data_IF_383045778533
#
_entry.id   IF_383045778533
#
_cell.length_a   1.000
_cell.length_b   1.000
_cell.length_c   1.000
_cell.angle_alpha   90.00
_cell.angle_beta   90.00
_cell.angle_gamma   90.00
#
_symmetry.space_group_name_H-M   'P 1'
#
loop_
_entity.id
_entity.type
_entity.pdbx_description
1 polymer ?
#
# COMPACT_ATOMS: atom_id res chain seq x y z
N UNK A 1 -5.33 2.55 -40.15
CA UNK A 1 -6.22 2.97 -39.34
C UNK A 1 -6.67 2.95 -38.06
N UNK A 2 -5.05 3.13 -37.01
CA UNK A 2 -4.71 4.32 -36.73
C UNK A 2 -6.24 4.91 -35.89
N UNK A 3 -5.78 4.78 -34.51
CA UNK A 3 -6.99 5.87 -33.41
C UNK A 3 -6.46 5.22 -32.50
N UNK A 4 -6.20 4.83 -31.29
CA UNK A 4 -5.99 5.85 -30.31
C UNK A 4 -7.07 5.90 -28.91
N UNK A 5 -7.14 5.17 -27.89
CA UNK A 5 -7.67 5.48 -27.28
C UNK A 5 -7.03 5.88 -25.89
N UNK A 6 -6.54 7.41 -26.24
CA UNK A 6 -5.75 7.48 -24.93
C UNK A 6 -6.97 8.51 -24.11
N UNK A 7 -8.06 7.98 -23.82
CA UNK A 7 -9.09 9.06 -23.32
C UNK A 7 -8.37 9.20 -21.48
N UNK A 8 -8.08 10.97 -22.09
CA UNK A 8 -7.40 11.38 -20.61
C UNK A 8 -8.22 11.17 -19.05
N UNK A 9 -8.20 10.41 -18.48
CA UNK A 9 -8.55 9.92 -16.94
C UNK A 9 -7.04 9.75 -16.17
N UNK A 10 -7.36 10.56 -15.09
CA UNK A 10 -5.92 10.49 -14.48
C UNK A 10 -6.54 8.84 -13.44
N UNK A 11 -5.02 8.46 -12.47
CA UNK A 11 -5.64 7.67 -12.21
C UNK A 11 -6.50 7.37 -11.12
N UNK A 12 -6.74 6.48 -10.54
CA UNK A 12 -8.03 6.26 -9.11
C UNK A 12 -7.04 6.55 -8.23
N UNK A 13 -7.48 7.23 -7.42
CA UNK A 13 -6.82 7.33 -5.75
C UNK A 13 -7.00 6.19 -5.27
N UNK A 14 -6.29 6.04 -4.39
CA UNK A 14 -6.81 5.09 -3.37
C UNK A 14 -7.82 5.64 -2.22
N UNK A 15 -8.46 5.05 -1.43
CA UNK A 15 -9.50 5.51 -0.75
C UNK A 15 -8.37 5.45 1.02
N UNK A 16 -7.39 5.18 1.05
CA UNK A 16 -6.72 5.41 2.02
C UNK A 16 -5.37 6.50 2.18
N UNK A 17 -5.01 6.91 2.92
CA UNK A 17 -3.80 7.81 2.67
C UNK A 17 -2.80 6.41 3.46
N UNK A 18 -1.65 6.77 2.70
CA UNK A 18 -1.00 5.65 2.96
C UNK A 18 0.47 6.04 3.10
N UNK A 19 1.57 5.53 3.79
CA UNK A 19 3.19 5.93 3.47
C UNK A 19 3.88 5.14 2.41
N UNK A 20 4.10 5.94 1.88
CA UNK A 20 5.41 4.66 0.45
C UNK A 20 4.30 4.96 -0.42
N UNK A 21 2.72 5.20 -0.70
CA UNK A 21 1.73 5.39 -1.65
C UNK A 21 2.46 5.89 -2.80
N UNK A 22 3.01 4.90 -3.83
CA UNK A 22 3.03 4.64 -5.16
C UNK A 22 2.45 5.61 -5.96
N UNK A 23 1.69 6.20 -5.37
CA UNK A 23 0.59 7.00 -6.64
C UNK A 23 1.67 7.73 -7.55
N UNK A 24 2.28 8.20 -7.02
CA UNK A 24 3.13 9.34 -8.03
C UNK A 24 4.21 8.30 -9.03
N UNK A 25 4.47 7.32 -8.68
CA UNK A 25 5.51 6.47 -9.60
C UNK A 25 4.47 5.68 -10.01
N UNK A 26 3.22 5.61 -10.56
CA UNK A 26 2.60 4.60 -11.01
C UNK A 26 2.73 4.57 -12.64
N UNK A 27 3.10 6.19 -13.28
CA UNK A 27 3.53 5.94 -14.73
C UNK A 27 4.52 5.53 -15.07
N UNK A 28 5.67 5.48 -14.06
CA UNK A 28 6.85 4.62 -14.26
C UNK A 28 6.96 3.25 -14.38
N UNK A 29 6.26 2.70 -12.59
CA UNK A 29 5.63 1.83 -12.70
C UNK A 29 5.34 0.88 -13.89
N UNK A 30 3.97 1.42 -14.10
CA UNK A 30 2.86 0.63 -15.31
C UNK A 30 3.63 0.60 -16.88
N UNK A 31 4.63 1.67 -16.99
CA UNK A 31 5.40 1.73 -18.18
C UNK A 31 6.56 0.32 -18.31
N UNK A 32 6.97 -0.18 -16.88
CA UNK A 32 8.17 -1.59 -16.72
C UNK A 32 7.25 -2.52 -16.58
N UNK A 33 5.92 -2.78 -16.23
CA UNK A 33 4.57 -3.59 -15.38
C UNK A 33 4.74 -4.86 -16.85
N UNK A 34 5.32 -5.93 -16.37
CA UNK A 34 4.79 -6.84 -17.75
C UNK A 34 3.65 -6.83 -17.49
N UNK A 35 3.06 -7.34 -19.10
CA UNK A 35 1.96 -8.51 -18.72
C UNK A 35 1.46 -9.91 -18.43
N UNK A 36 0.22 -9.82 -17.84
CA UNK A 36 0.21 -11.02 -17.75
C UNK A 36 -1.54 -11.43 -17.50
N UNK A 37 -1.88 -12.88 -16.70
CA UNK A 37 -3.37 -12.96 -16.55
C UNK A 37 -3.49 -12.67 -15.03
N UNK A 38 -2.23 -12.70 -14.19
CA UNK A 38 -3.08 -12.64 -12.78
C UNK A 38 -1.81 -11.49 -12.14
N UNK A 39 -1.97 -10.35 -11.53
CA UNK A 39 -1.00 -9.23 -10.62
C UNK A 39 -0.84 -10.19 -9.21
N UNK A 40 0.02 -10.17 -8.92
CA UNK A 40 0.43 -10.28 -7.23
C UNK A 40 1.26 -9.31 -6.49
N UNK A 41 0.43 -8.51 -5.29
CA UNK A 41 0.50 -7.79 -4.52
C UNK A 41 1.29 -8.07 -3.28
N UNK A 42 2.32 -8.46 -2.95
CA UNK A 42 2.48 -9.17 -1.26
C UNK A 42 2.97 -7.93 -0.17
N UNK A 43 2.82 -6.41 -0.82
CA UNK A 43 3.25 -5.50 -0.11
C UNK A 43 2.17 -4.27 -0.59
N UNK A 44 0.85 -4.72 -0.58
CA UNK A 44 -0.32 -3.77 -1.17
C UNK A 44 -0.30 -2.25 -1.07
N UNK A 45 -0.09 -2.14 0.29
CA UNK A 45 -0.38 -1.24 1.27
C UNK A 45 -1.99 -0.69 0.69
N UNK A 46 -1.97 1.24 0.65
CA UNK A 46 -3.32 1.59 -0.41
C UNK A 46 -3.70 0.94 -1.09
N UNK A 47 -3.10 -0.61 -1.92
CA UNK A 47 -3.45 -1.10 -3.10
C UNK A 47 -3.30 -0.02 -4.25
N UNK A 48 -2.87 0.92 -4.44
CA UNK A 48 -2.36 1.61 -6.14
C UNK A 48 -2.56 1.05 -6.84
N UNK A 49 -1.73 0.77 -6.95
CA UNK A 49 -1.09 -0.43 -8.90
C UNK A 49 -2.30 -1.39 -8.78
N UNK A 50 -2.88 -2.25 -7.87
CA UNK A 50 -3.94 -2.90 -8.01
C UNK A 50 -5.05 -1.96 -8.73
N UNK A 51 -5.76 -0.52 -8.08
CA UNK A 51 -6.65 0.03 -8.40
C UNK A 51 -6.50 0.98 -10.05
N UNK A 52 -5.64 0.95 -10.28
CA UNK A 52 -4.75 1.33 -11.57
C UNK A 52 -4.14 0.71 -13.01
N UNK A 53 -4.23 -0.61 -13.14
CA UNK A 53 -3.79 -1.84 -13.65
C UNK A 53 -4.98 -3.15 -13.87
N UNK A 54 -4.73 -3.47 -15.44
CA UNK A 54 -5.92 -4.45 -15.66
C UNK A 54 -5.55 -5.28 -15.71
N UNK A 55 -5.41 -6.47 -14.86
CA UNK A 55 -5.31 -7.95 -14.76
C UNK A 55 -6.94 -8.58 -14.85
N UNK A 56 -6.71 -9.95 -15.23
CA UNK A 56 -8.07 -10.72 -15.07
C UNK A 56 -8.56 -10.84 -13.52
N UNK A 57 -7.19 -10.85 -12.97
CA UNK A 57 -7.36 -11.73 -11.63
C UNK A 57 -6.49 -11.06 -10.46
N UNK A 58 -5.99 -10.56 -9.24
CA UNK A 58 -5.24 -10.01 -8.16
C UNK A 58 -5.22 -10.88 -7.42
N UNK A 59 -4.37 -10.93 -6.64
CA UNK A 59 -3.72 -11.40 -5.27
C UNK A 59 -3.09 -10.14 -4.17
N UNK A 60 -4.06 -9.82 -3.03
CA UNK A 60 -3.66 -8.48 -2.81
C UNK A 60 -3.57 -8.93 -1.90
N UNK A 61 -2.09 -8.73 -0.73
CA UNK A 61 -1.62 -8.88 0.31
C UNK A 61 -1.11 -7.99 0.89
N UNK A 62 -1.12 -7.81 2.51
CA UNK A 62 -0.62 -7.04 3.28
C UNK A 62 -0.01 -7.93 4.65
N UNK A 63 1.12 -7.31 5.37
CA UNK A 63 0.79 -8.09 6.50
C UNK A 63 0.76 -7.41 8.01
N UNK A 64 -0.35 -5.63 7.12
CA UNK A 64 -1.38 -5.30 8.23
C UNK A 64 -2.86 -6.36 8.56
N UNK A 65 -3.21 -6.59 9.43
CA UNK A 65 -4.67 -7.56 9.71
C UNK A 65 -5.80 -6.80 9.45
N UNK A 66 -5.68 -5.47 9.85
CA UNK A 66 -6.49 -4.25 10.23
C UNK A 66 -7.02 -3.94 8.36
N UNK A 67 -6.07 -3.78 7.71
CA UNK A 67 -6.10 -3.34 6.40
C UNK A 67 -6.59 -4.22 5.60
N UNK A 68 -6.29 -5.76 5.76
CA UNK A 68 -6.72 -6.85 5.16
C UNK A 68 -8.21 -6.68 5.42
N UNK A 69 -8.38 -7.23 6.25
CA UNK A 69 -9.74 -7.39 7.10
C UNK A 69 -10.68 -6.08 6.53
N UNK A 70 -10.80 -4.64 6.58
CA UNK A 70 -10.88 -3.50 5.72
C UNK A 70 -11.18 -3.96 4.39
N UNK A 71 -10.37 -4.47 3.51
CA UNK A 71 -10.58 -4.98 2.36
C UNK A 71 -11.04 -6.19 1.80
N UNK A 72 -11.47 -7.00 2.83
CA UNK A 72 -12.33 -8.05 2.73
C UNK A 72 -13.61 -7.55 3.03
N UNK A 73 -14.16 -6.67 3.85
CA UNK A 73 -15.19 -6.09 4.40
C UNK A 73 -15.85 -5.04 2.93
N UNK A 74 -14.73 -4.24 3.06
CA UNK A 74 -15.16 -3.47 1.76
C UNK A 74 -15.79 -4.26 0.49
N UNK A 75 -15.07 -5.30 0.07
CA UNK A 75 -15.10 -6.20 -1.10
C UNK A 75 -16.51 -6.74 -0.99
N UNK A 76 -17.27 -7.57 0.60
CA UNK A 76 -18.36 -8.04 0.65
C UNK A 76 -19.21 -6.98 0.83
N UNK A 77 -18.98 -6.09 1.77
CA UNK A 77 -20.64 -5.21 2.03
C UNK A 77 -20.46 -4.47 1.08
N UNK A 78 -19.88 -3.56 0.59
CA UNK A 78 -19.85 -2.87 -0.64
C UNK A 78 -20.55 -1.31 -0.13
N UNK A 79 -21.66 -1.42 -0.73
CA UNK A 79 -22.83 0.27 -0.34
C UNK A 79 -22.65 0.29 1.12
N UNK A 80 -23.36 -0.91 2.24
CA UNK A 80 -24.06 -0.63 3.28
C UNK A 80 -22.26 -0.44 4.13
N UNK A 81 -21.37 -0.81 3.93
CA UNK A 81 -20.63 -0.53 5.24
C UNK A 81 -19.85 0.56 4.13
N UNK A 82 -20.12 1.07 3.01
CA UNK A 82 -19.72 2.60 2.71
C UNK A 82 -20.59 3.78 3.41
N UNK A 83 -21.64 3.05 3.19
CA UNK A 83 -22.46 3.84 4.20
C UNK A 83 -22.69 3.96 5.67
N UNK A 84 -22.37 3.26 6.67
CA UNK A 84 -21.66 2.83 7.94
C UNK A 84 -20.74 3.62 7.91
N UNK A 85 -19.57 3.96 7.54
CA UNK A 85 -18.22 4.17 7.46
C UNK A 85 -18.55 5.55 7.12
N UNK A 86 -19.28 5.65 6.67
CA UNK A 86 -19.44 7.77 6.53
C UNK A 86 -20.25 8.01 7.66
N UNK A 87 -20.95 7.40 8.29
CA UNK A 87 -21.57 7.72 9.64
C UNK A 87 -20.62 8.04 10.63
N UNK A 88 -19.33 8.33 10.61
CA UNK A 88 -18.35 8.51 11.89
C UNK A 88 -18.18 10.19 11.16
N UNK A 89 -18.10 10.32 9.21
CA UNK A 89 -16.97 11.76 9.25
C UNK A 89 -18.32 12.64 9.20
N UNK A 90 -18.66 12.94 10.57
CA UNK A 90 -19.62 14.33 10.83
C UNK A 90 -18.68 15.60 11.49
N UNK A 91 -19.36 16.33 11.75
CA UNK A 91 -18.32 17.97 12.75
C UNK A 91 -18.54 17.32 13.88
N UNK A 92 -19.58 16.44 14.74
CA UNK A 92 -19.46 15.81 16.01
C UNK A 92 -18.38 14.58 16.33
N UNK A 93 -17.60 14.16 15.08
CA UNK A 93 -16.45 13.13 15.48
C UNK A 93 -15.04 13.54 14.83
N UNK A 94 -14.95 15.25 14.42
CA UNK A 94 -14.11 16.04 14.24
C UNK A 94 -13.55 16.93 15.51
N UNK A 95 -13.53 16.12 16.88
CA UNK A 95 -13.09 17.05 17.85
C UNK A 95 -11.54 15.92 18.72
N UNK A 96 -11.02 16.40 19.24
CA UNK A 96 -10.20 15.66 20.16
C UNK A 96 -10.23 14.50 20.77
N UNK A 97 -11.75 15.00 21.54
CA UNK A 97 -12.03 14.01 22.35
C UNK A 97 -12.93 12.86 21.43
N UNK A 98 -13.68 13.35 20.54
CA UNK A 98 -14.18 12.19 20.02
C UNK A 98 -13.07 10.90 19.04
N UNK A 99 -12.18 11.89 18.77
CA UNK A 99 -11.00 10.82 17.84
C UNK A 99 -10.60 10.19 18.85
N UNK A 100 -10.52 10.83 20.18
CA UNK A 100 -9.48 9.19 21.12
C UNK A 100 -10.41 8.66 22.10
N UNK A 101 -11.58 9.07 21.75
CA UNK A 101 -12.89 8.13 22.12
C UNK A 101 -12.70 6.59 21.28
N UNK A 102 -12.63 7.16 19.97
CA UNK A 102 -13.04 6.55 18.90
C UNK A 102 -12.19 5.41 18.27
N UNK A 103 -10.48 5.90 18.45
CA UNK A 103 -9.47 5.51 18.39
C UNK A 103 -9.63 4.12 19.82
N UNK A 104 -10.05 4.24 21.10
CA UNK A 104 -10.33 3.38 22.37
C UNK A 104 -10.95 2.66 21.71
N UNK A 105 -11.97 3.12 21.14
CA UNK A 105 -12.73 1.61 20.53
C UNK A 105 -12.13 0.55 19.50
N UNK A 106 -11.81 1.82 18.51
CA UNK A 106 -10.91 0.73 17.37
C UNK A 106 -9.78 -0.28 17.99
N UNK A 107 -9.64 -0.03 19.28
CA UNK A 107 -8.14 -0.69 19.81
C UNK A 107 -9.25 -1.87 20.82
N UNK A 108 -10.44 -1.62 20.75
CA UNK A 108 -10.99 -2.91 21.86
C UNK A 108 -12.34 -3.36 21.36
N UNK A 109 -12.64 -2.93 20.12
CA UNK A 109 -14.05 -3.68 19.60
C UNK A 109 -13.84 -5.01 18.83
N UNK A 110 -14.19 -5.63 19.06
CA UNK A 110 -14.63 -7.35 18.35
C UNK A 110 -15.11 -7.15 17.42
N UNK A 111 -16.33 -5.97 16.89
CA UNK A 111 -16.70 -6.13 15.92
C UNK A 111 -16.01 -5.63 14.68
N UNK A 112 -16.00 -6.34 13.76
CA UNK A 112 -15.00 -6.39 12.85
C UNK A 112 -15.46 -5.25 11.57
N UNK A 113 -16.75 -4.85 11.35
CA UNK A 113 -16.93 -3.99 10.43
C UNK A 113 -16.64 -2.66 11.00
N UNK A 114 -17.30 -2.16 12.70
CA UNK A 114 -16.91 -1.43 13.57
C UNK A 114 -15.21 -1.21 13.09
N UNK A 115 -14.54 -2.12 13.65
CA UNK A 115 -13.40 -1.88 13.40
C UNK A 115 -12.76 -1.48 12.24
N UNK A 116 -13.07 -2.10 10.98
CA UNK A 116 -12.84 -1.24 9.66
C UNK A 116 -13.54 -0.19 9.63
N UNK A 117 -14.34 0.57 9.76
CA UNK A 117 -14.85 1.42 9.89
C UNK A 117 -14.40 2.72 10.34
N UNK A 118 -14.04 2.71 11.58
CA UNK A 118 -12.58 2.93 12.35
C UNK A 118 -11.48 3.57 11.93
N UNK A 119 -10.81 1.97 11.30
CA UNK A 119 -9.99 2.18 10.53
C UNK A 119 -10.04 3.37 9.65
N UNK A 120 -10.68 3.33 8.60
CA UNK A 120 -10.72 4.50 7.69
C UNK A 120 -10.71 5.62 8.19
N UNK A 121 -11.73 5.96 9.40
CA UNK A 121 -12.10 7.14 10.22
C UNK A 121 -10.54 7.77 10.82
N UNK A 122 -9.76 6.73 11.79
CA UNK A 122 -8.92 7.04 11.95
C UNK A 122 -7.15 7.42 11.41
N UNK A 123 -7.47 7.14 10.07
CA UNK A 123 -6.58 7.31 8.68
C UNK A 123 -6.97 8.78 8.24
N UNK A 124 -7.97 9.46 8.00
CA UNK A 124 -8.40 10.47 7.35
C UNK A 124 -8.86 11.63 8.65
N UNK A 125 -8.90 10.91 10.25
CA UNK A 125 -8.90 12.29 11.11
C UNK A 125 -7.51 12.31 12.14
N UNK A 126 -6.69 11.44 11.88
CA UNK A 126 -5.35 11.17 12.77
C UNK A 126 -4.09 11.87 11.85
N UNK A 127 -2.83 12.37 12.73
CA UNK A 127 -2.04 12.69 12.32
C UNK A 127 -1.24 12.26 11.02
N UNK A 128 -1.49 13.03 9.49
CA UNK A 128 -0.87 13.06 8.20
C UNK A 128 -1.27 11.22 7.69
N UNK A 129 -1.90 10.73 8.13
CA UNK A 129 -2.73 9.56 7.65
C UNK A 129 -1.96 8.51 8.28
N UNK A 130 -1.21 8.28 9.17
CA UNK A 130 0.03 7.35 9.85
C UNK A 130 -0.88 6.59 10.09
N UNK A 131 -0.13 4.95 9.58
CA UNK A 131 -0.95 4.30 10.78
C UNK A 131 0.14 3.24 11.02
N UNK A 132 0.16 3.36 12.27
CA UNK A 132 1.19 2.81 13.48
C UNK A 132 0.58 2.65 14.63
N UNK A 133 1.44 1.22 15.45
CA UNK A 133 1.13 0.55 16.37
C UNK A 133 2.26 0.51 17.26
N UNK A 134 1.82 0.41 18.69
CA UNK A 134 2.60 0.30 19.96
C UNK A 134 3.06 -1.62 19.24
N UNK A 135 4.30 -1.49 19.86
CA UNK A 135 4.82 -2.94 19.80
C UNK A 135 3.75 -4.06 20.58
N UNK A 136 2.83 -3.86 21.42
CA UNK A 136 1.65 -4.43 21.84
C UNK A 136 0.25 -4.11 21.01
N UNK A 137 0.96 -3.83 19.65
CA UNK A 137 -0.63 -3.47 18.93
C UNK A 137 -1.65 -2.93 19.01
N UNK A 138 -1.53 -2.01 20.13
CA UNK A 138 -2.19 -0.43 19.86
C UNK A 138 -2.49 0.23 18.85
N UNK A 139 -2.87 0.79 18.50
CA UNK A 139 -3.11 1.97 17.59
C UNK A 139 -2.33 3.36 18.44
N UNK A 140 -1.91 4.19 18.12
CA UNK A 140 -1.41 5.42 18.91
C UNK A 140 -1.17 6.62 17.96
N UNK A 141 -1.63 7.10 16.68
CA UNK A 141 -1.50 7.69 16.00
C UNK A 141 -2.38 9.03 16.61
N UNK A 142 -2.01 10.39 16.66
CA UNK A 142 -2.28 11.47 17.29
C UNK A 142 -3.84 11.63 16.25
N UNK A 143 -4.71 13.17 16.73
CA UNK A 143 -5.08 13.42 16.20
C UNK A 143 -4.69 14.61 15.36
N UNK A 144 -5.08 14.34 13.70
CA UNK A 144 -4.41 15.26 13.02
C UNK A 144 -5.03 16.73 12.89
N UNK A 145 -5.88 17.38 13.30
CA UNK A 145 -6.54 18.55 13.32
C UNK A 145 -6.64 19.22 12.05
N UNK A 146 -7.22 18.50 11.22
CA UNK A 146 -7.65 18.99 9.79
C UNK A 146 -9.11 19.47 10.27
N UNK A 147 -9.19 20.51 9.28
CA UNK A 147 -10.84 21.31 9.50
C UNK A 147 -11.99 20.71 8.87
N UNK A 148 -11.82 19.87 7.37
CA UNK A 148 -12.93 19.11 7.37
C UNK A 148 -11.95 18.11 6.25
N UNK A 149 -12.08 16.69 7.22
CA UNK A 149 -11.53 15.17 6.85
C UNK A 149 -12.23 14.84 5.88
N UNK A 150 -11.68 14.49 4.68
CA UNK A 150 -12.84 13.87 3.42
C UNK A 150 -12.93 12.77 3.62
N UNK A 151 -14.09 12.13 3.29
CA UNK A 151 -14.66 11.00 3.60
C UNK A 151 -14.63 10.21 1.56
N UNK A 152 -13.88 9.07 1.53
CA UNK A 152 -13.30 8.90 0.16
C UNK A 152 -14.49 8.06 -0.53
N UNK A 153 -15.63 8.32 -0.52
CA UNK A 153 -16.85 7.62 -0.87
C UNK A 153 -16.86 6.99 -2.16
N UNK A 154 -16.29 7.74 -3.21
CA UNK A 154 -15.89 7.59 -4.65
C UNK A 154 -14.71 6.50 -4.75
N UNK A 155 -13.81 6.46 -4.34
CA UNK A 155 -12.38 6.09 -4.03
C UNK A 155 -13.26 4.69 -3.21
N UNK A 156 -13.80 4.48 -2.81
CA UNK A 156 -13.96 3.31 -1.99
C UNK A 156 -15.35 2.74 -2.65
N UNK A 157 -16.36 2.89 -3.45
CA UNK A 157 -16.73 2.63 -4.52
C UNK A 157 -16.26 2.09 -5.20
N UNK A 158 -14.85 2.47 -5.84
CA UNK A 158 -14.06 2.01 -6.85
C UNK A 158 -13.47 0.82 -6.86
N UNK A 159 -13.03 0.95 -5.16
CA UNK A 159 -12.00 0.04 -4.86
C UNK A 159 -12.73 -1.75 -4.96
N UNK A 160 -14.37 -1.33 -4.34
CA UNK A 160 -15.20 -2.29 -3.95
C UNK A 160 -15.56 -2.97 -5.84
N UNK A 161 -15.75 -2.22 -6.41
CA UNK A 161 -15.93 -2.57 -7.79
C UNK A 161 -15.15 -3.31 -8.70
N UNK A 162 -13.79 -3.07 -8.23
CA UNK A 162 -12.37 -3.90 -8.89
C UNK A 162 -12.07 -5.04 -8.03
N UNK A 163 -12.39 -4.76 -6.37
CA UNK A 163 -12.11 -5.71 -5.81
C UNK A 163 -12.69 -7.47 -6.09
N UNK A 164 -13.79 -7.04 -6.51
CA UNK A 164 -14.57 -9.23 -7.53
C UNK A 164 -13.64 -9.12 -7.98
N UNK A 165 -12.07 -8.74 -8.79
CA UNK A 165 -11.31 -10.18 -9.61
C UNK A 165 -9.95 -10.12 -8.53
N UNK A 166 -10.37 -9.76 -6.94
CA UNK A 166 -8.98 -10.01 -5.95
C UNK A 166 -9.55 -10.81 -5.48
N UNK A 167 -8.49 -11.58 -4.84
CA UNK A 167 -8.43 -12.24 -3.63
C UNK A 167 -7.26 -11.57 -2.31
N UNK A 168 -8.16 -11.38 -1.44
CA UNK A 168 -7.38 -10.29 -0.40
C UNK A 168 -6.94 -11.87 0.95
N UNK A 169 -5.55 -11.38 1.27
CA UNK A 169 -4.71 -12.32 2.38
C UNK A 169 -3.96 -11.39 3.01
N UNK A 170 -3.61 -11.82 4.34
CA UNK A 170 -2.99 -11.09 5.38
C UNK A 170 -1.95 -12.70 5.67
N UNK A 171 -0.53 -12.50 4.95
CA UNK A 171 0.54 -13.52 5.04
C UNK A 171 1.61 -13.11 5.04
N UNK A 172 2.58 -13.58 5.28
CA UNK A 172 4.42 -13.31 5.28
C UNK A 172 4.51 -13.29 3.82
N UNK A 173 5.07 -12.38 3.09
CA UNK A 173 5.31 -12.01 1.21
C UNK A 173 6.16 -13.31 0.89
N UNK A 174 6.70 -14.60 1.52
CA UNK A 174 7.37 -15.88 1.18
C UNK A 174 6.31 -16.51 0.71
N UNK A 175 5.06 -16.81 1.82
CA UNK A 175 3.93 -17.44 1.19
C UNK A 175 3.23 -17.16 0.37
N UNK A 176 3.10 -15.47 -0.18
CA UNK A 176 2.86 -15.00 -1.62
C UNK A 176 3.40 -15.29 -2.71
N UNK A 177 4.34 -15.40 -2.53
CA UNK A 177 4.99 -15.63 -3.89
C UNK A 177 5.09 -17.39 -3.96
N UNK A 178 4.77 -18.37 -3.10
CA UNK A 178 5.09 -19.43 -3.21
C UNK A 178 3.60 -19.96 -3.76
N UNK A 179 2.49 -18.88 -4.16
CA UNK A 179 1.16 -19.11 -4.41
C UNK A 179 1.42 -18.92 -6.13
N UNK A 180 2.83 -18.00 -6.63
CA UNK A 180 2.74 -17.90 -7.94
C UNK A 180 2.60 -18.85 -8.60
N UNK A 181 1.90 -18.74 -10.19
CA UNK A 181 1.70 -19.84 -10.67
C UNK A 181 2.15 -19.21 -12.70
N UNK A 182 2.29 -19.86 -13.57
CA UNK A 182 2.38 -19.09 -14.80
C UNK A 182 1.36 -18.58 -15.56
N UNK A 183 2.02 -17.38 -15.85
CA UNK A 183 0.92 -16.45 -16.26
C UNK A 183 0.87 -14.87 -15.46
N UNK A 184 1.36 -15.44 -14.23
CA UNK A 184 1.87 -14.62 -13.08
C UNK A 184 2.63 -13.78 -13.27
N UNK A 185 2.17 -12.21 -12.86
CA UNK A 185 3.06 -11.21 -12.18
C UNK A 185 3.17 -10.60 -11.03
N UNK A 186 4.55 -10.75 -10.31
CA UNK A 186 4.32 -10.33 -9.29
C UNK A 186 5.00 -8.47 -8.87
N UNK A 187 4.29 -7.84 -8.49
CA UNK A 187 4.80 -6.46 -8.28
C UNK A 187 5.03 -6.51 -6.37
N UNK A 188 6.05 -6.35 -6.05
CA UNK A 188 6.61 -5.83 -4.77
C UNK A 188 7.02 -4.67 -4.40
N UNK A 189 6.48 -3.90 -3.47
CA UNK A 189 6.63 -2.52 -2.83
C UNK A 189 6.98 -2.62 -1.56
N UNK A 190 8.30 -3.12 -1.01
CA UNK A 190 8.43 -3.96 0.33
C UNK A 190 8.78 -2.43 0.97
N UNK A 191 8.62 -2.02 2.61
CA UNK A 191 8.98 -1.43 3.54
C UNK A 191 10.18 -1.22 3.16
N UNK A 192 10.58 -0.05 2.77
CA UNK A 192 11.82 0.43 2.65
C UNK A 192 13.13 0.59 3.77
N UNK A 193 14.47 -0.21 3.71
CA UNK A 193 15.24 0.02 4.65
C UNK A 193 16.06 1.25 5.11
N UNK A 194 15.63 1.71 6.42
CA UNK A 194 16.13 3.04 6.69
C UNK A 194 17.74 3.69 6.21
N UNK A 195 17.77 4.42 5.62
CA UNK A 195 18.94 4.86 5.42
C UNK A 195 20.02 5.56 6.49
N UNK A 196 19.39 5.60 7.82
CA UNK A 196 20.38 5.65 8.63
C UNK A 196 19.92 4.94 9.83
N UNK A 197 20.97 4.40 11.15
CA UNK A 197 20.43 3.63 12.17
C UNK A 197 19.08 3.96 12.84
N UNK A 198 19.62 5.34 12.94
CA UNK A 198 18.42 6.56 13.28
C UNK A 198 17.10 6.92 13.31
N UNK A 199 16.24 6.41 12.33
CA UNK A 199 15.34 5.91 11.49
C UNK A 199 14.62 4.70 11.69
N UNK A 200 14.30 4.92 13.03
CA UNK A 200 13.60 3.54 13.04
C UNK A 200 11.90 3.73 13.12
N UNK A 201 11.73 3.22 11.63
CA UNK A 201 10.05 3.73 11.42
C UNK A 201 9.09 2.36 11.59
N UNK A 202 7.96 2.93 11.97
CA UNK A 202 7.03 2.44 12.66
C UNK A 202 6.87 1.05 12.39
N UNK A 203 6.30 -0.27 13.39
CA UNK A 203 6.36 -1.40 13.86
C UNK A 203 4.80 -1.74 12.82
N UNK A 204 4.93 -1.84 11.66
CA UNK A 204 3.54 -2.46 10.75
C UNK A 204 2.61 -3.81 11.99
N UNK A 205 4.10 -4.44 12.16
CA UNK A 205 3.37 -5.61 13.37
C UNK A 205 4.15 -6.58 14.03
N UNK A 206 5.20 -5.65 14.38
CA UNK A 206 6.07 -5.94 15.49
C UNK A 206 7.55 -6.74 14.78
N UNK A 207 7.15 -6.93 13.53
CA UNK A 207 8.45 -7.51 12.54
C UNK A 207 9.24 -6.24 11.85
N UNK A 208 10.00 -5.92 12.10
CA UNK A 208 10.82 -4.92 10.88
C UNK A 208 11.28 -5.65 9.95
N UNK A 209 11.50 -5.07 8.56
CA UNK A 209 11.65 -5.00 7.38
C UNK A 209 13.32 -4.97 7.25
N UNK A 210 13.72 -5.43 7.12
CA UNK A 210 15.46 -5.85 7.24
C UNK A 210 16.47 -6.22 6.75
N UNK A 211 17.31 -5.58 6.59
CA UNK A 211 18.21 -6.87 5.70
C UNK A 211 18.38 -7.91 4.81
N UNK A 212 18.03 -8.95 5.92
CA UNK A 212 17.76 -10.54 5.79
C UNK A 212 16.66 -10.11 5.09
N UNK A 213 15.11 -9.92 5.36
CA UNK A 213 13.88 -9.44 4.24
C UNK A 213 14.14 -9.07 3.03
N UNK A 214 15.09 -8.31 3.28
CA UNK A 214 15.72 -7.62 1.85
C UNK A 214 16.07 -8.31 0.73
N UNK A 215 16.59 -9.78 1.02
CA UNK A 215 17.53 -10.64 1.15
C UNK A 215 16.92 -11.71 0.13
N UNK A 216 15.76 -12.09 1.55
CA UNK A 216 15.11 -12.97 1.10
C UNK A 216 14.08 -12.67 0.03
N UNK A 217 13.88 -11.86 -0.09
CA UNK A 217 12.36 -10.67 -1.31
C UNK A 217 13.36 -10.95 -2.46
N UNK A 218 14.81 -10.97 -2.64
CA UNK A 218 15.52 -10.93 -3.58
C UNK A 218 15.31 -12.53 -4.19
N UNK A 219 16.34 -13.16 -3.22
CA UNK A 219 16.42 -14.72 -3.61
C UNK A 219 14.74 -15.22 -4.08
N UNK A 220 13.62 -14.90 -3.49
CA UNK A 220 12.35 -15.49 -4.27
C UNK A 220 12.13 -14.69 -5.25
N UNK A 221 12.50 -13.56 -5.66
CA UNK A 221 12.23 -12.89 -6.75
C UNK A 221 12.78 -14.01 -7.98
N UNK A 222 14.18 -14.08 -7.70
CA UNK A 222 14.93 -14.65 -9.02
C UNK A 222 14.45 -16.38 -8.69
N UNK A 223 14.38 -16.50 -7.82
CA UNK A 223 13.48 -18.35 -8.32
C UNK A 223 12.01 -18.39 -9.02
N UNK A 224 11.18 -17.20 -8.85
CA UNK A 224 10.32 -16.83 -9.45
C UNK A 224 10.50 -16.58 -11.32
N UNK A 225 11.69 -15.53 -11.29
CA UNK A 225 11.96 -15.35 -12.52
C UNK A 225 12.69 -16.65 -13.30
N UNK A 226 13.74 -17.10 -12.14
CA UNK A 226 13.85 -18.87 -13.22
C UNK A 226 12.76 -19.88 -13.66
N UNK A 227 11.11 -19.64 -12.79
CA UNK A 227 10.16 -20.25 -13.32
C UNK A 227 9.28 -19.68 -14.52
N UNK A 228 9.81 -18.70 -15.24
CA UNK A 228 9.32 -17.58 -16.23
C UNK A 228 8.41 -16.74 -15.83
N UNK A 229 7.87 -16.28 -14.42
CA UNK A 229 7.21 -15.81 -13.25
C UNK A 229 8.04 -14.14 -13.26
N UNK A 230 7.73 -13.28 -14.04
CA UNK A 230 8.35 -12.07 -14.35
C UNK A 230 8.07 -11.27 -12.33
N UNK A 231 9.06 -11.04 -11.75
CA UNK A 231 8.75 -9.60 -10.63
C UNK A 231 9.39 -8.48 -10.40
N UNK A 232 8.80 -7.52 -10.85
CA UNK A 232 9.02 -5.97 -10.53
C UNK A 232 8.82 -5.81 -9.11
N UNK A 233 10.53 -5.22 -8.72
CA UNK A 233 10.37 -4.69 -7.29
C UNK A 233 10.87 -3.22 -7.42
N UNK A 234 9.66 -2.27 -6.54
CA UNK A 234 10.78 -0.94 -6.27
C UNK A 234 11.33 -1.04 -5.01
N UNK A 235 12.32 0.07 -4.99
CA UNK A 235 13.20 0.16 -3.88
C UNK A 235 13.52 1.55 -3.97
N UNK A 236 14.57 2.08 -2.44
CA UNK A 236 15.55 3.59 -2.77
C UNK A 236 16.66 2.86 -3.83
N UNK A 237 17.41 3.59 -4.43
CA UNK A 237 18.23 3.42 -5.45
C UNK A 237 19.42 3.87 -4.64
N UNK A 238 19.94 2.53 -4.00
CA UNK A 238 21.07 3.09 -3.20
C UNK A 238 22.57 1.76 -3.57
N UNK A 239 23.74 1.84 -3.22
CA UNK A 239 24.91 0.64 -3.11
C UNK A 239 24.09 -0.77 -2.51
N UNK A 240 23.40 -0.54 -1.74
CA UNK A 240 23.30 -1.53 -1.45
C UNK A 240 21.83 -2.46 -1.61
N UNK A 241 21.01 -1.83 -2.36
CA UNK A 241 19.73 -2.12 -3.41
C UNK A 241 20.46 -2.60 -4.28
N UNK A 242 21.06 -1.92 -4.99
CA UNK A 242 21.64 -2.24 -6.41
C UNK A 242 22.63 -3.44 -6.28
N UNK A 243 23.39 -3.95 -5.24
CA UNK A 243 24.15 -5.23 -5.11
C UNK A 243 23.07 -6.13 -4.72
N UNK A 244 21.87 -5.77 -3.82
CA UNK A 244 20.44 -6.86 -3.58
C UNK A 244 20.14 -7.12 -4.81
N UNK A 245 19.70 -6.29 -6.03
CA UNK A 245 19.02 -6.65 -7.14
C UNK A 245 19.97 -6.87 -8.41
N UNK A 246 21.25 -7.27 -7.93
CA UNK A 246 22.45 -7.16 -9.39
C UNK A 246 21.79 -8.19 -10.36
N UNK A 247 21.08 -9.12 -10.40
CA UNK A 247 20.57 -9.80 -11.11
C UNK A 247 19.48 -9.63 -11.86
N UNK A 248 18.48 -8.55 -11.34
CA UNK A 248 18.34 -7.80 -12.24
C UNK A 248 18.09 -6.56 -13.27
N UNK A 249 16.91 -6.08 -14.15
CA UNK A 249 17.47 -5.26 -14.83
C UNK A 249 17.12 -4.21 -13.99
N UNK A 250 18.03 -3.00 -13.97
CA UNK A 250 17.76 -2.17 -13.04
C UNK A 250 17.17 -0.90 -13.65
N UNK A 251 16.55 -0.06 -13.22
CA UNK A 251 15.79 1.44 -13.70
C UNK A 251 15.59 1.98 -12.74
N UNK A 252 16.95 3.19 -12.90
CA UNK A 252 16.73 4.22 -12.19
C UNK A 252 15.94 5.51 -12.21
N UNK A 253 15.39 6.40 -11.15
CA UNK A 253 15.08 7.83 -11.63
C UNK A 253 14.76 8.47 -10.73
N UNK A 254 15.04 9.03 -10.96
CA UNK A 254 15.05 10.62 -9.87
C UNK A 254 13.40 10.60 -9.38
N UNK A 255 13.03 11.02 -8.00
CA UNK A 255 11.77 11.48 -7.84
C UNK A 255 11.88 12.98 -6.10
N UNK A 256 10.89 13.71 -6.87
CA UNK A 256 11.04 15.28 -6.17
C UNK A 256 9.77 14.52 -4.90
N UNK A 257 10.01 14.46 -3.53
CA UNK A 257 9.96 14.34 -2.65
C UNK A 257 9.23 15.41 -1.56
N UNK A 258 7.89 16.17 -1.28
CA UNK A 258 7.19 17.53 -1.30
C UNK A 258 7.48 17.65 0.02
N UNK A 259 7.58 16.26 0.65
CA UNK A 259 8.08 16.29 2.36
C UNK A 259 9.17 16.64 3.31
N UNK A 260 9.31 17.61 2.79
CA UNK A 260 10.06 18.28 4.10
C UNK A 260 9.85 19.50 4.66
N UNK A 261 9.68 19.76 6.21
CA UNK A 261 9.18 21.16 6.84
C UNK A 261 9.68 22.23 6.82
N UNK A 262 11.38 22.20 5.66
CA UNK A 262 12.04 23.25 5.36
C UNK A 262 12.01 23.41 4.05
N UNK A 263 11.93 24.92 3.37
CA UNK A 263 11.58 25.42 1.76
C UNK A 263 13.26 24.75 1.14
N UNK A 264 13.87 24.83 1.80
CA UNK A 264 15.74 25.11 1.21
C UNK A 264 16.44 23.58 1.29
N UNK A 265 15.55 22.50 1.69
CA UNK A 265 16.43 20.82 1.09
C UNK A 265 15.67 20.03 0.88
N UNK A 266 15.25 20.55 -0.54
CA UNK A 266 14.15 19.74 -1.77
C UNK A 266 15.31 18.60 -2.12
N UNK A 267 16.29 17.74 -1.67
CA UNK A 267 16.86 16.90 -2.67
C UNK A 267 16.16 15.87 -3.07
N UNK A 268 16.56 15.57 -4.76
CA UNK A 268 15.46 14.20 -5.11
C UNK A 268 16.11 13.40 -4.38
N UNK A 269 14.71 12.32 -3.97
CA UNK A 269 15.37 10.94 -3.97
C UNK A 269 15.21 10.31 -5.05
N UNK A 270 16.43 9.04 -5.56
CA UNK A 270 16.77 8.19 -6.75
C UNK A 270 15.99 6.90 -5.96
N UNK A 271 14.73 6.52 -6.73
CA UNK A 271 14.36 5.36 -6.79
C UNK A 271 14.83 4.25 -8.02
N UNK A 272 14.21 2.56 -7.26
CA UNK A 272 15.33 1.94 -8.58
C UNK A 272 13.91 1.27 -8.52
N UNK A 273 13.57 0.52 -9.89
CA UNK A 273 12.97 -0.67 -10.21
C UNK A 273 13.63 -1.81 -10.93
N UNK A 274 13.98 -2.46 -10.00
CA UNK A 274 14.56 -4.01 -10.27
C UNK A 274 13.25 -5.09 -10.91
N UNK A 275 13.56 -5.13 -12.42
CA UNK A 275 12.83 -6.18 -13.11
C UNK A 275 13.95 -7.43 -13.07
N UNK A 276 12.86 -8.57 -13.21
CA UNK A 276 13.61 -9.91 -12.76
C UNK A 276 12.73 -10.71 -13.56
N UNK A 277 13.35 -11.58 -14.84
CA UNK A 277 12.95 -11.92 -15.96
C UNK A 277 13.15 -13.50 -16.60
#
# INVERSE_FOLDING_TARGET
>A
MSSDNTSGGGYQRPFLKWAGNKYRLLTQIIQVLPQGKRLIEPFAGSAALFLNTEYERYLVNDINPDLIALYQILQQEGKDFIHYAGSFFTPRHNTPEAYYRLRTRFNTTDDSAEKAALFVYLNRHGYNGLCRYSASGVFNVPFGRYKRPYFPRKEMVAFHLKARRAKFTCLDFRKVFARARHGTVVYADPPYVPLSGTARFTHYSGHSFGPEEQEALSQNAERLAKRGIPVLISNHDTPSTRQAYRNAKLIGFSVTRFISCKGDQRAPVNEVLALFT
#
